data_IF_801510239937
#
_entry.id   IF_801510239937
#
_cell.length_a   1.000
_cell.length_b   1.000
_cell.length_c   1.000
_cell.angle_alpha   90.00
_cell.angle_beta   90.00
_cell.angle_gamma   90.00
#
_symmetry.space_group_name_H-M   'P 1'
#
loop_
_entity.id
_entity.type
_entity.pdbx_description
1 polymer ?
#
# COMPACT_ATOMS: atom_id res chain seq x y z
N UNK A 1 5.89 13.99 -5.58
CA UNK A 1 5.61 13.94 -4.61
C UNK A 1 6.98 13.11 -3.86
N UNK A 2 7.51 12.05 -3.56
CA UNK A 2 8.12 11.22 -2.90
C UNK A 2 9.95 11.99 -3.11
N UNK A 3 10.31 12.82 -4.44
CA UNK A 3 11.31 13.21 -5.28
C UNK A 3 11.58 14.45 -4.27
N UNK A 4 10.50 15.42 -3.83
CA UNK A 4 10.65 16.38 -2.66
C UNK A 4 11.10 16.33 -1.79
N UNK A 5 9.95 15.37 -1.01
CA UNK A 5 10.82 14.94 0.61
C UNK A 5 11.64 14.18 0.45
N UNK A 6 12.59 13.37 -0.44
CA UNK A 6 13.74 12.73 -0.23
C UNK A 6 14.55 13.95 -0.21
N UNK A 7 14.73 14.85 -0.92
CA UNK A 7 15.43 16.30 -1.83
C UNK A 7 15.64 17.18 -0.18
N UNK A 8 14.68 16.92 0.27
CA UNK A 8 14.32 17.86 2.00
C UNK A 8 15.10 17.11 2.89
N UNK A 9 14.36 15.81 2.97
CA UNK A 9 15.16 14.98 4.07
C UNK A 9 16.19 14.63 3.53
N UNK A 10 17.11 14.60 2.82
CA UNK A 10 18.45 14.34 2.28
C UNK A 10 19.78 15.86 2.89
N UNK A 11 18.69 17.30 2.50
CA UNK A 11 19.92 18.08 2.99
C UNK A 11 20.13 18.20 4.73
N UNK A 12 18.84 17.86 5.24
CA UNK A 12 18.85 18.01 6.46
C UNK A 12 18.88 17.16 7.51
N UNK A 13 18.60 15.61 6.91
CA UNK A 13 18.85 14.67 7.77
C UNK A 13 17.69 14.41 8.90
N UNK A 14 18.40 14.03 10.57
CA UNK A 14 17.73 14.38 11.59
C UNK A 14 16.70 15.87 11.88
N UNK A 15 17.94 16.78 11.52
CA UNK A 15 17.02 18.41 11.43
C UNK A 15 15.89 18.49 10.64
N UNK A 16 15.67 17.54 9.67
CA UNK A 16 14.14 17.69 8.74
C UNK A 16 13.30 17.15 9.20
N UNK A 17 12.20 18.19 9.22
CA UNK A 17 10.91 18.27 9.31
C UNK A 17 10.42 16.10 8.83
N UNK A 18 10.76 16.42 7.51
CA UNK A 18 10.83 15.03 7.32
C UNK A 18 11.30 13.95 7.33
N UNK A 19 12.26 14.01 8.60
CA UNK A 19 13.08 12.92 8.92
C UNK A 19 12.26 11.24 9.22
N UNK A 20 11.04 11.15 9.33
CA UNK A 20 10.41 9.76 9.88
C UNK A 20 9.49 9.81 9.09
N UNK A 21 9.56 10.57 8.28
CA UNK A 21 8.51 10.34 6.62
C UNK A 21 8.77 8.93 5.87
N UNK A 22 9.71 8.93 5.53
CA UNK A 22 10.40 7.34 4.70
C UNK A 22 10.60 6.55 5.96
N UNK A 23 10.83 4.76 5.53
CA UNK A 23 10.95 4.05 6.63
C UNK A 23 12.25 3.65 6.37
N UNK A 24 13.58 4.28 7.52
CA UNK A 24 14.78 3.91 7.63
C UNK A 24 14.73 2.78 8.64
N UNK A 25 15.70 1.68 7.35
CA UNK A 25 16.15 0.74 7.62
C UNK A 25 16.69 0.64 8.69
N UNK A 26 17.70 1.00 8.97
CA UNK A 26 18.43 0.99 10.11
C UNK A 26 17.68 1.08 11.24
N UNK A 27 16.94 2.37 11.40
CA UNK A 27 15.64 2.69 12.47
C UNK A 27 14.65 1.43 13.03
N UNK A 28 14.08 0.91 12.13
CA UNK A 28 13.05 -0.06 12.33
C UNK A 28 13.77 -1.97 12.42
N UNK A 29 14.95 -2.10 12.40
CA UNK A 29 15.66 -3.09 13.09
C UNK A 29 15.79 -3.36 14.40
N UNK A 30 15.80 -3.72 15.38
CA UNK A 30 15.97 -3.51 16.85
C UNK A 30 17.47 -3.50 16.90
N UNK A 31 18.05 -4.14 16.40
CA UNK A 31 19.67 -3.91 16.32
C UNK A 31 20.48 -3.06 15.40
N UNK A 32 19.67 -2.31 14.83
CA UNK A 32 19.86 -1.64 13.36
C UNK A 32 19.93 -2.51 11.85
N UNK A 33 20.14 -3.77 12.24
CA UNK A 33 19.80 -4.92 10.74
C UNK A 33 19.25 -6.11 11.43
N UNK A 34 18.27 -6.67 10.20
CA UNK A 34 17.65 -7.86 9.90
C UNK A 34 18.66 -9.45 10.57
N UNK A 35 18.07 -9.89 10.80
CA UNK A 35 18.70 -11.24 11.05
C UNK A 35 18.02 -12.10 9.04
N UNK A 36 19.16 -12.76 8.71
CA UNK A 36 18.50 -13.57 7.64
C UNK A 36 17.36 -14.18 7.69
N UNK A 37 16.55 -15.19 8.82
CA UNK A 37 14.83 -15.11 8.61
C UNK A 37 13.89 -13.80 8.35
N UNK A 38 14.84 -13.07 9.16
CA UNK A 38 14.03 -11.29 8.74
C UNK A 38 13.08 -11.27 7.17
N UNK A 39 14.95 -11.44 6.27
CA UNK A 39 14.56 -11.15 5.12
C UNK A 39 14.02 -11.98 4.21
N UNK A 40 14.24 -13.39 4.53
CA UNK A 40 13.11 -14.32 4.14
C UNK A 40 11.96 -14.32 4.14
N UNK A 41 11.48 -14.32 4.80
CA UNK A 41 9.82 -13.71 5.36
C UNK A 41 9.35 -12.74 4.62
N UNK A 42 10.07 -11.32 4.23
CA UNK A 42 9.89 -10.79 3.24
C UNK A 42 8.81 -10.97 2.33
N UNK A 43 7.72 -10.25 1.71
CA UNK A 43 7.21 -10.78 0.79
C UNK A 43 7.72 -9.59 -0.74
N UNK A 44 9.04 -10.57 -0.98
CA UNK A 44 9.80 -9.63 -2.31
C UNK A 44 8.90 -9.33 -3.35
N UNK A 45 9.24 -8.14 -3.78
CA UNK A 45 8.82 -7.58 -5.52
C UNK A 45 9.69 -7.36 -6.03
N UNK A 46 10.97 -8.04 -6.15
CA UNK A 46 11.94 -8.05 -6.56
C UNK A 46 13.01 -8.96 -6.03
N UNK A 47 14.18 -9.45 -7.05
CA UNK A 47 15.18 -10.67 -6.18
C UNK A 47 16.30 -10.08 -5.41
N UNK A 48 16.19 -8.49 -5.34
CA UNK A 48 16.44 -8.08 -3.70
C UNK A 48 16.00 -7.90 -3.02
N UNK A 49 16.82 -7.60 -1.71
CA UNK A 49 15.97 -6.91 -0.44
C UNK A 49 15.06 -5.78 -0.71
N UNK A 50 14.01 -5.24 -0.01
CA UNK A 50 13.65 -4.06 -0.47
C UNK A 50 14.36 -2.76 0.43
N UNK A 51 15.69 -2.90 0.14
CA UNK A 51 15.79 -1.36 0.95
C UNK A 51 16.69 -1.29 -0.68
N UNK A 52 17.16 0.75 -0.28
CA UNK A 52 17.63 1.59 -0.98
C UNK A 52 18.68 2.59 -0.27
N UNK A 53 19.65 2.37 -0.99
CA UNK A 53 21.27 3.53 0.03
C UNK A 53 20.64 4.99 -0.45
N UNK A 54 20.87 5.33 0.11
CA UNK A 54 20.65 7.13 0.41
C UNK A 54 22.17 7.86 0.39
N UNK A 55 22.76 9.21 0.24
CA UNK A 55 23.47 9.41 0.99
C UNK A 55 22.91 10.67 1.18
N UNK A 56 23.26 11.47 2.59
CA UNK A 56 22.60 12.44 3.03
C UNK A 56 23.78 13.97 2.84
N UNK A 57 23.26 15.24 2.92
CA UNK A 57 24.19 16.33 2.63
C UNK A 57 25.61 16.33 3.59
N UNK A 58 25.82 15.69 4.80
CA UNK A 58 26.44 15.57 5.89
C UNK A 58 27.48 14.82 5.30
N UNK A 59 27.34 13.50 3.78
CA UNK A 59 28.02 12.56 3.67
C UNK A 59 27.83 11.24 3.97
N UNK A 60 27.42 11.19 4.73
CA UNK A 60 26.51 9.87 5.71
C UNK A 60 25.56 9.00 4.96
N UNK A 61 26.01 7.83 4.93
CA UNK A 61 24.99 6.51 4.31
C UNK A 61 23.82 6.28 5.66
N UNK A 62 22.85 6.42 4.90
CA UNK A 62 21.50 4.86 5.56
C UNK A 62 21.39 3.69 4.29
N UNK A 63 20.38 3.34 4.52
CA UNK A 63 19.18 2.73 3.94
C UNK A 63 17.71 3.27 4.38
N UNK A 64 17.05 3.14 2.84
CA UNK A 64 15.27 3.43 2.97
C UNK A 64 15.28 2.06 2.99
N UNK A 65 13.53 2.07 3.42
CA UNK A 65 12.67 0.90 2.80
C UNK A 65 12.15 1.37 1.32
N UNK A 66 12.39 0.14 0.44
CA UNK A 66 11.88 0.18 -0.85
C UNK A 66 11.55 -1.05 -1.61
N UNK A 67 10.09 -1.00 -1.53
CA UNK A 67 9.53 -2.40 -1.97
C UNK A 67 9.56 -2.71 -3.43
N UNK A 68 9.37 -1.71 -4.49
CA UNK A 68 9.26 -2.25 -5.39
C UNK A 68 10.66 -1.43 -6.48
N UNK A 69 10.24 -0.36 -7.18
CA UNK A 69 11.29 0.76 -7.88
C UNK A 69 12.12 1.36 -7.19
N UNK A 70 13.30 1.61 -7.53
CA UNK A 70 14.72 2.65 -6.79
C UNK A 70 14.35 3.94 -6.89
N UNK A 71 13.15 4.16 -7.33
CA UNK A 71 12.55 5.68 -7.11
C UNK A 71 11.27 5.65 -5.98
N UNK A 72 10.73 4.41 -5.84
CA UNK A 72 9.57 3.88 -4.71
C UNK A 72 10.19 3.73 -3.33
N UNK A 73 10.67 4.72 -2.68
CA UNK A 73 10.57 4.41 -1.75
C UNK A 73 9.28 4.76 -0.53
N UNK A 74 9.02 3.93 0.95
CA UNK A 74 8.07 3.36 1.38
C UNK A 74 7.40 4.34 2.26
N UNK A 75 6.83 4.98 2.62
CA UNK A 75 6.14 6.04 3.55
C UNK A 75 6.04 5.14 4.49
N UNK A 76 6.31 5.79 5.66
CA UNK A 76 6.73 5.66 7.05
C UNK A 76 4.97 6.02 7.28
N UNK A 77 4.12 5.12 7.20
CA UNK A 77 2.49 5.34 7.56
C UNK A 77 2.06 5.74 9.25
N UNK A 78 3.30 5.55 9.78
CA UNK A 78 3.12 5.29 11.29
C UNK A 78 3.34 6.92 11.45
N UNK A 79 4.00 7.40 11.13
CA UNK A 79 4.41 8.87 11.50
C UNK A 79 3.62 9.67 11.19
N UNK A 80 3.51 10.73 12.24
CA UNK A 80 2.73 12.13 12.19
C UNK A 80 2.88 12.99 10.66
N UNK A 81 4.02 13.28 10.55
CA UNK A 81 4.46 13.39 9.26
C UNK A 81 3.54 13.21 7.76
N UNK A 82 3.78 11.61 7.40
CA UNK A 82 3.22 10.97 6.59
C UNK A 82 1.81 11.36 7.02
N UNK A 83 1.20 10.93 8.15
CA UNK A 83 -0.20 10.93 8.32
C UNK A 83 -1.04 12.25 7.76
N UNK A 84 -0.39 13.64 8.04
CA UNK A 84 -0.74 14.92 7.85
C UNK A 84 -0.48 15.04 6.24
N UNK A 85 0.83 14.75 5.77
CA UNK A 85 0.51 14.75 4.18
C UNK A 85 -0.36 13.82 3.55
N UNK A 86 -0.61 12.70 4.04
CA UNK A 86 -1.83 11.88 3.20
C UNK A 86 -3.47 12.71 3.70
N UNK A 87 -3.43 13.07 4.56
CA UNK A 87 -4.60 13.71 4.62
C UNK A 87 -4.92 14.87 4.16
N UNK A 88 -3.64 15.54 3.31
CA UNK A 88 -4.18 16.99 3.19
C UNK A 88 -3.87 16.33 1.33
N UNK A 89 -2.86 15.56 1.17
CA UNK A 89 -3.46 15.14 -0.34
C UNK A 89 -4.50 14.38 -0.64
N UNK A 90 -5.31 13.39 0.08
CA UNK A 90 -6.71 13.09 0.27
C UNK A 90 -7.99 14.46 -0.18
N UNK A 91 -7.80 15.71 0.73
CA UNK A 91 -8.81 16.27 0.88
C UNK A 91 -8.22 16.88 -0.47
N UNK A 92 -7.22 17.55 -0.47
CA UNK A 92 -6.77 18.25 -2.17
C UNK A 92 -7.53 17.54 -3.59
N UNK A 93 -7.35 15.91 -3.34
CA UNK A 93 -7.97 15.56 -4.28
C UNK A 93 -9.80 15.05 -4.64
N UNK A 94 -10.07 15.03 -3.28
CA UNK A 94 -11.63 15.36 -3.54
C UNK A 94 -11.96 16.77 -3.96
N UNK A 95 -11.07 18.16 -3.14
CA UNK A 95 -11.54 19.20 -3.95
C UNK A 95 -11.64 19.98 -4.99
N UNK A 96 -10.60 18.74 -5.88
CA UNK A 96 -10.39 18.78 -7.76
C UNK A 96 -11.23 17.88 -8.06
N UNK A 97 -12.31 17.13 -7.07
CA UNK A 97 -13.32 16.36 -8.32
C UNK A 97 -12.71 14.76 -7.96
N UNK A 98 -12.36 14.55 -7.05
CA UNK A 98 -12.12 13.22 -7.02
C UNK A 98 -13.25 12.62 -6.27
N UNK A 99 -14.25 11.58 -6.52
CA UNK A 99 -15.58 10.91 -6.14
C UNK A 99 -14.77 9.23 -5.40
N UNK A 100 -13.75 8.68 -5.84
CA UNK A 100 -13.41 7.75 -5.92
C UNK A 100 -11.69 7.58 -5.80
N UNK A 101 -10.75 7.52 -4.66
CA UNK A 101 -9.43 7.43 -4.69
C UNK A 101 -8.90 5.89 -4.44
N UNK A 102 -8.16 5.78 -5.49
CA UNK A 102 -7.53 4.64 -5.46
C UNK A 102 -6.42 4.10 -5.17
N UNK A 103 -5.63 3.62 -3.62
CA UNK A 103 -4.93 3.13 -2.42
C UNK A 103 -4.01 2.25 -3.42
N UNK A 104 -3.08 2.92 -3.98
CA UNK A 104 -1.78 1.95 -4.91
C UNK A 104 -0.94 1.24 -4.07
N UNK A 105 -1.04 0.07 -4.30
CA UNK A 105 -0.01 -0.93 -3.42
C UNK A 105 -0.18 -1.31 -1.99
N UNK A 106 -1.78 -1.39 -2.10
CA UNK A 106 -2.39 -0.89 -0.53
C UNK A 106 -1.54 -1.86 0.84
N UNK A 107 -1.69 -3.61 0.56
CA UNK A 107 -1.47 -4.24 0.95
C UNK A 107 0.35 -4.50 1.58
N UNK A 108 0.63 -3.30 1.03
CA UNK A 108 2.33 -3.29 1.06
C UNK A 108 2.85 -2.39 2.29
N UNK A 109 1.70 -1.31 2.93
CA UNK A 109 1.70 -0.15 3.62
C UNK A 109 2.14 -0.42 4.94
N UNK A 110 1.67 -1.68 5.99
CA UNK A 110 2.05 -1.81 6.84
C UNK A 110 3.96 -2.58 6.98
N UNK A 111 5.02 -2.31 7.51
CA UNK A 111 5.90 -3.46 8.17
C UNK A 111 5.84 -3.35 9.42
N UNK A 112 6.41 -4.93 9.79
CA UNK A 112 6.36 -5.42 10.54
C UNK A 112 7.17 -6.31 11.27
N UNK A 113 8.19 -6.45 12.27
CA UNK A 113 9.47 -7.32 12.35
C UNK A 113 8.60 -8.89 12.45
N UNK A 114 9.24 -9.82 11.90
CA UNK A 114 8.95 -11.54 11.73
C UNK A 114 7.33 -11.49 11.37
N UNK A 115 7.65 -10.66 10.15
CA UNK A 115 6.27 -11.00 9.33
C UNK A 115 6.52 -10.54 7.77
N UNK A 116 5.65 -11.25 6.93
CA UNK A 116 6.20 -11.17 5.14
C UNK A 116 5.63 -9.57 4.64
N UNK A 117 5.30 -8.56 5.57
CA UNK A 117 5.55 -7.46 5.41
C UNK A 117 3.91 -7.13 4.39
N UNK A 118 3.52 -8.05 4.51
CA UNK A 118 1.89 -7.70 3.44
C UNK A 118 0.64 -8.22 3.83
N UNK A 119 -0.24 -7.31 3.79
CA UNK A 119 -1.82 -7.29 4.41
C UNK A 119 -2.16 -8.10 5.71
N UNK A 120 -0.84 -6.84 6.74
CA UNK A 120 -0.39 -7.47 8.41
C UNK A 120 -1.86 -6.73 8.84
N UNK A 121 -2.18 -7.61 9.33
CA UNK A 121 -3.54 -7.36 10.78
C UNK A 121 -3.14 -7.50 11.67
N UNK A 122 -4.48 -6.92 13.09
CA UNK A 122 -5.04 -6.25 12.30
C UNK A 122 -4.64 -4.46 11.94
N UNK A 123 -3.46 -3.89 11.75
CA UNK A 123 -3.02 -3.05 11.90
C UNK A 123 -3.24 -1.95 10.10
N UNK A 124 -3.43 -3.35 9.02
CA UNK A 124 -3.99 -2.68 8.00
C UNK A 124 -5.39 -2.21 7.95
N UNK A 125 -6.23 -2.46 8.68
CA UNK A 125 -7.70 -2.06 8.82
C UNK A 125 -7.84 -0.84 9.50
N UNK A 126 -6.75 -0.59 10.47
CA UNK A 126 -6.75 0.53 11.43
C UNK A 126 -6.38 2.21 10.41
N UNK A 127 -5.02 1.70 9.57
CA UNK A 127 -4.94 2.31 8.53
C UNK A 127 -6.11 2.64 7.28
N UNK A 128 -6.84 1.49 6.98
CA UNK A 128 -7.99 1.79 5.87
C UNK A 128 -8.96 2.55 6.57
N UNK A 129 -9.39 2.42 7.92
CA UNK A 129 -10.26 3.17 8.80
C UNK A 129 -9.50 4.66 9.02
N UNK A 130 -8.60 4.75 9.15
CA UNK A 130 -8.23 6.08 9.31
C UNK A 130 -8.25 6.86 8.01
N UNK A 131 -8.25 6.29 6.81
CA UNK A 131 -8.18 6.99 5.45
C UNK A 131 -10.09 7.50 5.34
N UNK A 132 -10.89 6.30 5.84
CA UNK A 132 -12.11 6.11 5.42
C UNK A 132 -12.77 7.83 6.49
N UNK A 133 -12.08 7.80 7.60
CA UNK A 133 -12.33 8.81 8.46
C UNK A 133 -11.67 10.46 7.96
N UNK A 134 -11.36 10.54 7.05
CA UNK A 134 -10.44 11.61 6.08
C UNK A 134 -11.89 11.70 5.11
N UNK A 135 -12.03 10.53 4.44
CA UNK A 135 -12.59 10.70 3.27
C UNK A 135 -14.41 10.68 3.13
N UNK A 136 -14.99 9.93 4.29
CA UNK A 136 -16.35 10.08 4.40
C UNK A 136 -17.35 11.25 4.40
N UNK A 137 -16.29 12.20 5.21
CA UNK A 137 -17.09 13.56 5.39
C UNK A 137 -16.97 14.04 3.97
N UNK A 138 -16.34 13.83 3.06
CA UNK A 138 -16.13 14.73 1.61
C UNK A 138 -16.89 13.82 0.69
N UNK A 139 -17.88 12.69 1.00
CA UNK A 139 -18.49 11.89 0.35
C UNK A 139 -17.68 11.26 -1.13
N UNK A 140 -15.96 10.65 -0.35
CA UNK A 140 -15.85 10.04 -1.47
C UNK A 140 -15.30 8.80 -0.86
N UNK A 141 -15.09 7.96 -2.07
CA UNK A 141 -14.55 6.06 -1.72
C UNK A 141 -13.59 6.24 -1.91
N UNK A 142 -13.25 4.40 -1.23
CA UNK A 142 -12.10 4.19 -1.56
C UNK A 142 -11.48 2.98 -2.03
N UNK A 143 -10.76 2.84 -2.78
CA UNK A 143 -10.68 1.32 -3.67
C UNK A 143 -9.14 0.98 -3.38
N UNK A 144 -8.78 0.15 -2.12
CA UNK A 144 -7.44 -0.67 -1.74
C UNK A 144 -6.98 -1.04 -3.47
N UNK A 145 -5.84 -1.12 -3.83
CA UNK A 145 -5.65 -1.93 -4.96
C UNK A 145 -4.71 -2.92 -4.17
N UNK A 146 -5.69 -4.13 -4.21
CA UNK A 146 -4.70 -5.38 -3.63
C UNK A 146 -5.14 -6.91 -4.35
N UNK A 147 -3.67 -6.67 -5.33
CA UNK A 147 -3.44 -7.93 -6.08
C UNK A 147 -2.84 -9.00 -5.98
N UNK A 148 -4.18 -10.37 -5.18
CA UNK A 148 -4.00 -11.16 -4.25
C UNK A 148 -4.78 -12.29 -4.49
N UNK A 149 -4.79 -13.65 -4.07
CA UNK A 149 -5.72 -14.07 -4.00
C UNK A 149 -7.17 -13.76 -3.44
N UNK A 150 -8.16 -14.08 -4.34
CA UNK A 150 -9.36 -13.61 -4.22
C UNK A 150 -9.96 -13.76 -2.77
N UNK A 151 -9.68 -14.41 -1.72
CA UNK A 151 -10.33 -14.37 -0.59
C UNK A 151 -9.78 -13.03 0.41
N UNK A 152 -8.95 -12.43 -0.08
CA UNK A 152 -8.14 -11.10 0.32
C UNK A 152 -9.32 -9.73 -0.28
N UNK A 153 -9.47 -9.66 -1.30
CA UNK A 153 -10.55 -8.41 -1.80
C UNK A 153 -11.71 -8.97 -1.61
N UNK A 154 -11.82 -10.39 -1.46
CA UNK A 154 -13.49 -10.54 -0.62
C UNK A 154 -13.39 -9.98 0.53
N UNK A 155 -13.08 -10.07 1.55
CA UNK A 155 -12.36 -9.76 2.95
C UNK A 155 -12.92 -8.10 3.02
N UNK A 156 -11.79 -7.31 2.15
CA UNK A 156 -12.19 -5.84 2.09
C UNK A 156 -13.55 -5.82 1.80
N UNK A 157 -14.16 -6.22 0.33
CA UNK A 157 -15.65 -5.96 0.25
C UNK A 157 -16.67 -6.34 1.59
N UNK A 158 -16.36 -7.60 2.18
CA UNK A 158 -16.99 -7.50 3.84
C UNK A 158 -17.19 -6.40 4.51
N UNK A 159 -16.09 -5.54 4.60
CA UNK A 159 -15.96 -4.28 5.58
C UNK A 159 -16.44 -3.07 4.48
N UNK A 160 -17.05 -3.60 3.44
CA UNK A 160 -17.41 -2.52 2.75
C UNK A 160 -17.07 -1.71 1.90
N UNK A 161 -15.85 -1.72 1.52
CA UNK A 161 -15.10 -0.86 0.41
C UNK A 161 -15.33 -1.64 -0.59
N UNK A 162 -14.72 -1.04 -1.49
CA UNK A 162 -14.93 -1.46 -3.14
C UNK A 162 -13.08 -1.91 -3.55
N UNK A 163 -13.33 -3.01 -3.98
CA UNK A 163 -12.35 -3.57 -4.70
C UNK A 163 -12.06 -3.97 -5.88
N UNK A 164 -10.76 -4.57 -6.53
CA UNK A 164 -11.02 -5.14 -7.85
C UNK A 164 -11.22 -6.53 -7.79
N UNK A 165 -12.24 -6.63 -9.10
CA UNK A 165 -12.14 -8.17 -9.75
C UNK A 165 -11.14 -8.59 -10.49
N UNK A 166 -9.92 -9.04 -10.16
CA UNK A 166 -9.09 -9.87 -10.92
C UNK A 166 -9.55 -11.38 -11.34
N UNK A 167 -10.40 -11.73 -11.22
CA UNK A 167 -10.77 -13.19 -11.68
C UNK A 167 -11.81 -13.10 -12.26
N UNK A 168 -12.89 -12.06 -12.42
CA UNK A 168 -13.90 -11.32 -13.83
C UNK A 168 -13.38 -11.57 -15.18
N UNK A 169 -12.33 -11.04 -15.40
CA UNK A 169 -11.58 -10.70 -16.80
C UNK A 169 -11.65 -11.55 -17.31
N UNK A 170 -10.96 -12.64 -16.10
CA UNK A 170 -9.82 -14.06 -17.10
C UNK A 170 -10.81 -14.68 -17.15
N UNK A 171 -12.39 -15.13 -16.41
CA UNK A 171 -13.06 -16.59 -16.79
C UNK A 171 -14.38 -15.61 -17.97
N UNK A 172 -14.50 -14.14 -17.81
CA UNK A 172 -15.00 -13.50 -19.01
C UNK A 172 -14.37 -14.38 -20.39
N UNK A 173 -13.00 -13.84 -20.38
CA UNK A 173 -12.10 -13.95 -21.76
C UNK A 173 -11.91 -15.73 -22.04
N UNK A 174 -12.13 -16.65 -21.08
CA UNK A 174 -12.27 -18.19 -20.97
C UNK A 174 -13.27 -18.34 -22.18
N UNK A 175 -14.26 -17.65 -21.43
CA UNK A 175 -15.76 -17.93 -21.88
C UNK A 175 -16.15 -17.84 -22.88
N UNK A 176 -15.75 -16.60 -23.56
CA UNK A 176 -15.81 -16.30 -24.78
C UNK A 176 -14.95 -17.07 -26.19
N UNK A 177 -13.96 -17.52 -25.54
CA UNK A 177 -12.56 -18.30 -26.03
C UNK A 177 -13.57 -19.59 -26.27
N UNK A 178 -14.03 -20.54 -24.84
CA UNK A 178 -14.03 -22.08 -24.69
C UNK A 178 -15.86 -22.05 -25.22
N UNK A 179 -16.25 -20.96 -25.45
CA UNK A 179 -17.76 -20.84 -25.44
C UNK A 179 -18.60 -21.86 -24.25
N UNK A 180 -17.96 -21.76 -22.96
CA UNK A 180 -18.62 -22.71 -22.01
C UNK A 180 -18.54 -21.39 -20.91
N UNK A 181 -19.89 -21.27 -20.09
CA UNK A 181 -20.21 -20.44 -19.26
C UNK A 181 -20.09 -20.61 -18.18
N UNK A 182 -19.76 -22.00 -17.68
CA UNK A 182 -20.06 -22.75 -16.57
C UNK A 182 -19.16 -21.86 -15.44
N UNK A 183 -18.02 -21.53 -15.72
CA UNK A 183 -17.01 -21.11 -14.96
C UNK A 183 -17.18 -19.36 -14.53
N UNK A 184 -17.78 -18.81 -15.65
CA UNK A 184 -18.44 -17.33 -15.29
C UNK A 184 -19.52 -17.33 -14.51
N UNK A 185 -20.29 -18.38 -14.77
CA UNK A 185 -21.79 -18.57 -13.79
C UNK A 185 -21.37 -19.02 -12.49
N UNK A 186 -20.45 -19.77 -12.75
CA UNK A 186 -19.82 -20.14 -11.26
C UNK A 186 -19.25 -18.51 -10.09
N UNK A 187 -18.26 -18.25 -10.92
CA UNK A 187 -17.95 -16.95 -10.25
C UNK A 187 -18.77 -15.97 -9.81
N UNK A 188 -20.01 -15.46 -11.15
CA UNK A 188 -21.21 -14.68 -10.95
C UNK A 188 -22.26 -14.98 -9.38
N UNK A 189 -21.90 -16.35 -9.03
CA UNK A 189 -22.56 -17.07 -7.75
C UNK A 189 -22.05 -16.77 -6.76
N UNK A 190 -20.74 -17.01 -6.64
CA UNK A 190 -19.79 -16.73 -5.55
C UNK A 190 -18.77 -15.10 -5.37
N UNK A 191 -18.94 -14.02 -6.46
CA UNK A 191 -18.48 -12.89 -5.92
C UNK A 191 -20.05 -12.12 -5.38
N UNK A 192 -19.08 -11.34 -4.03
CA UNK A 192 -20.09 -10.42 -3.18
C UNK A 192 -20.44 -9.57 -4.28
N UNK A 193 -22.25 -8.90 -3.85
CA UNK A 193 -23.34 -8.74 -4.42
C UNK A 193 -22.41 -7.18 -4.94
N UNK A 194 -22.36 -6.62 -3.49
CA UNK A 194 -21.44 -5.15 -3.53
C UNK A 194 -20.66 -5.01 -4.18
N UNK A 195 -20.27 -5.81 -5.12
CA UNK A 195 -19.29 -5.49 -6.19
C UNK A 195 -20.26 -4.64 -7.62
N UNK A 196 -21.13 -4.81 -7.48
CA UNK A 196 -22.35 -5.07 -8.70
C UNK A 196 -23.44 -3.68 -8.87
N UNK A 197 -23.59 -3.65 -7.60
CA UNK A 197 -24.42 -2.59 -7.11
C UNK A 197 -24.24 -0.70 -7.17
N UNK A 198 -23.38 -0.61 -8.06
CA UNK A 198 -22.76 0.90 -8.21
C UNK A 198 -23.74 1.08 -9.76
#
# INVERSE_FOLDING_TARGET
VNRLCIKISRKKKDASSYKDFFIRWEKFWPKGRPTKANIDLIYKRKDKAPIQGITFADGSQEHLWNTFGDEQIDINVKSKVAQEFFKDTLQSMVKHGADLIRLDAFAYAIKKIDTNDFFIEPEIWDLLESVRKILEPLHAEILPEIHEHYTIPAKINEYGYFTYDFVLPLVILYTLYSGNPKQLAKWLKMSPKKVYDS
#
